data_IF_162385874309
#
_entry.id   IF_162385874309
#
_cell.length_a   1.000
_cell.length_b   1.000
_cell.length_c   1.000
_cell.angle_alpha   90.00
_cell.angle_beta   90.00
_cell.angle_gamma   90.00
#
_symmetry.space_group_name_H-M   'P 1'
#
loop_
_entity.id
_entity.type
_entity.pdbx_description
1 polymer ?
#
# COMPACT_ATOMS: atom_id res chain seq x y z
N UNK A 1 -7.01 -2.54 -13.05
CA UNK A 1 -6.71 -2.82 -11.95
C UNK A 1 -5.08 -3.29 -12.11
N UNK A 2 -4.46 -3.35 -11.08
CA UNK A 2 -2.94 -3.73 -11.56
C UNK A 2 -2.88 -4.29 -9.35
N UNK A 3 -2.09 -5.69 -8.99
CA UNK A 3 -1.12 -5.74 -8.52
C UNK A 3 -0.36 -5.68 -8.22
N UNK A 4 0.42 -4.97 -7.03
CA UNK A 4 1.49 -4.59 -6.67
C UNK A 4 1.84 -5.30 -5.62
N UNK A 5 3.52 -5.52 -5.66
CA UNK A 5 3.80 -6.42 -4.33
C UNK A 5 4.56 -5.40 -3.30
N UNK A 6 4.47 -5.65 -2.11
CA UNK A 6 4.92 -4.79 -1.19
C UNK A 6 5.72 -5.79 -0.49
N UNK A 7 7.49 -5.18 -0.31
CA UNK A 7 8.21 -6.01 0.45
C UNK A 7 7.86 -6.05 2.08
N UNK A 8 8.55 -6.59 2.81
CA UNK A 8 8.67 -6.94 4.26
C UNK A 8 8.77 -6.16 4.98
N UNK A 9 9.05 -5.14 6.04
CA UNK A 9 9.27 -4.06 6.59
C UNK A 9 8.46 -4.10 7.89
N UNK A 10 9.73 -3.19 8.90
CA UNK A 10 9.23 -2.91 10.14
C UNK A 10 7.92 -1.43 10.31
N UNK A 11 7.28 -2.08 10.66
CA UNK A 11 6.27 -0.77 11.51
C UNK A 11 6.07 -0.79 12.61
N UNK A 12 5.21 0.55 13.27
CA UNK A 12 4.35 0.25 14.52
C UNK A 12 3.83 0.18 14.71
N UNK A 13 2.82 -0.25 15.75
CA UNK A 13 1.77 -0.52 16.14
C UNK A 13 0.91 0.92 16.50
N UNK A 14 0.22 1.49 15.87
CA UNK A 14 -0.53 2.79 16.31
C UNK A 14 -1.04 2.82 17.64
N UNK A 15 -1.61 1.94 18.20
CA UNK A 15 -2.31 1.67 19.74
C UNK A 15 -0.70 1.44 20.85
N UNK A 16 -0.05 1.13 21.08
CA UNK A 16 0.95 0.76 21.70
C UNK A 16 2.22 1.23 21.23
N UNK A 17 2.82 1.62 20.26
CA UNK A 17 3.90 2.68 19.49
C UNK A 17 5.26 1.60 19.10
N UNK A 18 4.72 0.25 20.21
CA UNK A 18 6.11 -0.76 19.36
C UNK A 18 6.18 -1.13 18.34
N UNK A 19 7.60 -1.70 17.69
CA UNK A 19 7.96 -2.07 16.38
C UNK A 19 7.10 -3.60 16.18
N UNK A 20 6.35 -3.78 14.94
CA UNK A 20 6.22 -4.77 14.61
C UNK A 20 6.95 -4.95 13.05
N UNK A 21 6.73 -6.54 13.00
CA UNK A 21 7.38 -6.99 11.42
C UNK A 21 6.20 -6.96 10.24
N UNK A 22 6.27 -6.13 9.39
CA UNK A 22 4.61 -6.56 8.33
C UNK A 22 5.27 -7.53 7.56
N UNK A 23 4.70 -8.81 7.38
CA UNK A 23 5.33 -9.13 6.61
C UNK A 23 5.15 -8.70 4.93
N UNK A 24 5.60 -9.60 3.75
CA UNK A 24 5.34 -9.51 2.19
C UNK A 24 4.06 -9.21 2.04
N UNK A 25 3.51 -8.70 1.41
CA UNK A 25 2.14 -8.78 0.61
C UNK A 25 1.51 -8.31 -0.59
N UNK A 26 0.65 -8.75 -1.59
CA UNK A 26 0.04 -8.13 -2.44
C UNK A 26 -1.08 -7.74 -2.01
N UNK A 27 -1.18 -6.07 -2.99
CA UNK A 27 -2.20 -5.17 -2.64
C UNK A 27 -2.67 -4.91 -3.58
N UNK A 28 -4.14 -4.52 -4.00
CA UNK A 28 -4.82 -4.42 -5.36
C UNK A 28 -4.55 -2.94 -5.54
N UNK A 29 -4.26 -2.42 -6.73
CA UNK A 29 -4.05 -0.82 -7.09
C UNK A 29 -4.94 -0.52 -7.81
N UNK A 30 -5.69 0.54 -8.47
CA UNK A 30 -6.72 1.28 -9.17
C UNK A 30 -5.20 1.74 -10.14
N UNK A 31 -5.19 1.89 -11.40
CA UNK A 31 -4.42 3.03 -12.37
C UNK A 31 -6.05 3.82 -12.88
N UNK A 32 -6.11 4.83 -12.90
CA UNK A 32 -6.91 5.87 -13.42
C UNK A 32 -6.07 6.03 -15.15
N UNK A 33 -7.51 6.52 -15.56
CA UNK A 33 -7.40 6.03 -17.02
C UNK A 33 -7.11 8.00 -17.41
N UNK A 34 -6.65 8.36 -18.43
CA UNK A 34 -6.42 9.55 -18.66
C UNK A 34 -7.05 10.44 -18.89
N UNK A 35 -8.72 10.67 -18.78
CA UNK A 35 -9.59 11.98 -18.54
C UNK A 35 -9.83 11.53 -17.04
N UNK A 36 -9.40 10.77 -16.44
CA UNK A 36 -9.76 10.93 -15.11
C UNK A 36 -8.56 11.71 -14.06
N UNK A 37 -7.57 11.52 -15.20
CA UNK A 37 -6.37 12.49 -14.53
C UNK A 37 -6.29 13.56 -15.06
N UNK A 38 -6.60 14.61 -15.90
CA UNK A 38 -7.37 15.37 -16.36
C UNK A 38 -8.26 16.08 -16.01
N UNK A 39 -9.33 15.55 -15.76
CA UNK A 39 -10.38 15.96 -14.86
C UNK A 39 -10.36 16.37 -13.14
N UNK A 40 -8.74 16.34 -12.31
CA UNK A 40 -8.68 16.47 -11.56
C UNK A 40 -7.27 17.49 -11.05
#
# INVERSE_FOLDING_TARGET
LQVRKRAARTGRNPATGEAIHIKASKKVAFRPVKELKEAI
#
